data_IF_140502386837
#
_entry.id   IF_140502386837
#
_cell.length_a   1.000
_cell.length_b   1.000
_cell.length_c   1.000
_cell.angle_alpha   90.00
_cell.angle_beta   90.00
_cell.angle_gamma   90.00
#
_symmetry.space_group_name_H-M   'P 1'
#
loop_
_entity.id
_entity.type
_entity.pdbx_description
1 polymer ?
#
# COMPACT_ATOMS: atom_id res chain seq x y z
N UNK A 1 18.72 31.76 -30.26
CA UNK A 1 18.57 31.69 -28.97
C UNK A 1 19.15 30.44 -28.52
N UNK A 2 20.21 30.15 -27.99
CA UNK A 2 20.56 29.01 -27.39
C UNK A 2 20.07 28.84 -26.11
N UNK A 3 19.19 27.36 -25.77
CA UNK A 3 18.55 27.48 -24.78
C UNK A 3 19.06 26.50 -24.02
N UNK A 4 19.64 26.91 -22.74
CA UNK A 4 20.51 26.18 -22.11
C UNK A 4 20.45 25.04 -21.46
N UNK A 5 20.73 23.84 -22.49
CA UNK A 5 21.00 22.22 -22.70
C UNK A 5 21.58 21.92 -20.93
N UNK A 6 21.18 21.76 -19.98
CA UNK A 6 21.87 20.87 -19.08
C UNK A 6 22.68 19.88 -19.17
N UNK A 7 23.80 20.03 -18.72
CA UNK A 7 25.23 19.48 -19.10
C UNK A 7 24.66 17.87 -18.03
N UNK A 8 25.37 16.85 -19.25
CA UNK A 8 25.46 15.29 -18.67
C UNK A 8 26.05 15.54 -16.86
N UNK A 9 25.45 14.86 -16.42
CA UNK A 9 26.62 14.92 -15.32
C UNK A 9 27.83 13.42 -14.97
N UNK A 10 29.01 13.67 -14.01
CA UNK A 10 29.70 12.91 -14.56
C UNK A 10 29.73 11.60 -13.84
N UNK A 11 28.62 11.64 -13.02
CA UNK A 11 27.79 10.62 -12.56
C UNK A 11 27.13 9.85 -12.94
N UNK A 12 26.40 10.47 -13.84
CA UNK A 12 25.26 9.77 -15.49
C UNK A 12 26.43 9.08 -16.38
N UNK A 13 27.27 9.68 -16.78
CA UNK A 13 28.57 9.04 -17.80
C UNK A 13 29.29 7.56 -16.97
N UNK A 14 29.76 8.30 -15.86
CA UNK A 14 29.62 6.62 -15.06
C UNK A 14 29.16 5.35 -14.48
N UNK A 15 28.15 5.66 -14.87
CA UNK A 15 27.00 4.63 -14.89
C UNK A 15 26.60 3.99 -15.81
N UNK A 16 26.80 5.03 -17.18
CA UNK A 16 26.36 4.65 -18.79
C UNK A 16 27.58 3.45 -19.27
N UNK A 17 28.87 4.09 -18.86
CA UNK A 17 30.26 3.25 -19.25
C UNK A 17 31.10 2.55 -18.40
N UNK A 18 30.51 2.41 -17.19
CA UNK A 18 31.14 1.22 -16.55
C UNK A 18 32.39 2.19 -15.72
N UNK A 19 32.85 2.99 -15.92
CA UNK A 19 34.28 3.54 -16.03
C UNK A 19 33.96 5.01 -15.27
N UNK A 20 34.84 5.54 -14.21
CA UNK A 20 35.29 6.75 -13.68
C UNK A 20 36.33 7.75 -14.77
N UNK A 21 35.80 8.98 -15.46
CA UNK A 21 37.17 9.47 -15.83
C UNK A 21 37.52 10.96 -14.66
N UNK A 22 38.88 11.32 -15.40
CA UNK A 22 39.34 12.21 -14.67
C UNK A 22 38.86 13.45 -14.96
N UNK A 23 38.71 14.88 -14.58
CA UNK A 23 37.79 15.93 -14.98
C UNK A 23 38.66 16.99 -16.42
N UNK A 24 39.45 16.43 -16.58
CA UNK A 24 40.35 16.78 -17.69
C UNK A 24 39.74 16.02 -18.73
N UNK A 25 39.81 14.65 -18.47
CA UNK A 25 39.04 13.57 -19.59
C UNK A 25 37.76 13.83 -20.09
N UNK A 26 36.76 13.76 -18.50
CA UNK A 26 35.20 14.38 -18.72
C UNK A 26 34.97 15.74 -19.38
N UNK A 27 35.58 16.74 -18.99
CA UNK A 27 36.25 17.84 -19.86
C UNK A 27 36.05 17.72 -21.54
N UNK A 28 36.84 17.18 -22.06
CA UNK A 28 37.31 16.44 -23.51
C UNK A 28 35.92 15.81 -24.18
N UNK A 29 35.63 15.08 -23.24
CA UNK A 29 34.21 14.27 -23.63
C UNK A 29 32.98 14.91 -23.80
N UNK A 30 32.52 15.75 -22.94
CA UNK A 30 31.68 17.04 -23.36
C UNK A 30 31.89 17.82 -24.31
N UNK A 31 32.82 17.94 -24.87
CA UNK A 31 33.33 18.84 -25.52
C UNK A 31 32.44 18.22 -27.52
N UNK A 32 32.63 16.71 -27.28
CA UNK A 32 32.68 15.81 -28.18
C UNK A 32 30.64 15.36 -28.72
N UNK A 33 29.72 15.34 -27.54
CA UNK A 33 28.99 14.98 -27.50
C UNK A 33 28.07 15.82 -28.46
N UNK A 34 27.02 15.06 -28.95
CA UNK A 34 26.26 15.75 -29.61
C UNK A 34 24.69 15.92 -28.75
N UNK A 35 23.64 16.65 -28.80
CA UNK A 35 22.27 16.36 -28.19
C UNK A 35 21.42 16.41 -29.40
N UNK A 36 20.83 15.73 -29.32
CA UNK A 36 19.51 15.62 -29.89
C UNK A 36 18.16 15.18 -29.22
N UNK A 37 17.20 15.64 -30.06
CA UNK A 37 15.55 16.21 -29.48
C UNK A 37 14.66 15.57 -30.59
N UNK A 38 14.36 14.34 -30.32
CA UNK A 38 13.47 13.65 -31.72
C UNK A 38 12.26 14.28 -31.56
N UNK A 39 11.05 13.89 -32.28
CA UNK A 39 9.74 14.57 -32.04
C UNK A 39 9.04 13.15 -31.39
N UNK A 40 7.73 13.24 -31.11
CA UNK A 40 7.08 12.22 -30.52
C UNK A 40 6.19 11.51 -31.17
N UNK A 41 7.10 10.45 -31.40
CA UNK A 41 6.87 8.93 -32.28
C UNK A 41 7.72 8.32 -32.50
N UNK A 42 8.30 7.25 -33.10
CA UNK A 42 9.10 6.21 -33.55
C UNK A 42 10.36 6.75 -34.04
N UNK A 43 11.23 6.96 -33.62
CA UNK A 43 12.44 7.51 -33.79
C UNK A 43 13.69 6.89 -34.28
N UNK A 44 13.71 5.87 -33.67
CA UNK A 44 15.18 5.14 -33.44
C UNK A 44 14.83 3.86 -33.76
N UNK A 45 15.91 2.85 -34.68
CA UNK A 45 15.55 1.53 -34.64
C UNK A 45 16.66 0.25 -34.87
N UNK A 46 16.91 -0.41 -34.06
CA UNK A 46 18.38 -1.04 -33.91
C UNK A 46 19.32 -1.09 -35.50
N UNK A 47 18.38 -1.74 -36.61
CA UNK A 47 19.03 -3.01 -37.77
C UNK A 47 19.30 -0.77 -38.55
N UNK A 48 18.48 0.02 -38.30
CA UNK A 48 18.84 1.42 -39.13
C UNK A 48 19.97 2.78 -38.77
N UNK A 49 19.56 2.55 -37.20
CA UNK A 49 20.52 3.56 -36.77
C UNK A 49 22.22 3.07 -36.66
N UNK A 50 22.65 4.37 -36.94
CA UNK A 50 24.07 4.55 -36.61
C UNK A 50 24.71 3.76 -35.40
N UNK A 51 25.80 3.48 -35.54
CA UNK A 51 26.08 2.68 -34.23
C UNK A 51 26.73 4.08 -32.94
N UNK A 52 26.20 3.93 -31.89
CA UNK A 52 26.04 4.70 -31.00
C UNK A 52 25.61 4.54 -29.52
N UNK A 53 25.83 5.10 -28.08
CA UNK A 53 24.84 5.24 -27.24
C UNK A 53 24.37 6.55 -26.71
N UNK A 54 23.19 6.03 -26.73
CA UNK A 54 22.04 7.48 -26.04
C UNK A 54 21.80 7.18 -25.06
N UNK A 55 22.06 8.11 -24.03
CA UNK A 55 21.45 8.50 -23.08
C UNK A 55 20.31 9.25 -22.67
N UNK A 56 19.27 9.37 -22.07
CA UNK A 56 18.15 10.05 -21.37
C UNK A 56 18.48 11.02 -20.66
N UNK A 57 18.52 12.52 -21.19
CA UNK A 57 18.63 13.72 -20.59
C UNK A 57 17.38 14.72 -19.72
N UNK A 58 16.50 13.89 -20.04
CA UNK A 58 15.16 14.29 -19.65
C UNK A 58 13.94 13.68 -20.52
N UNK A 59 12.72 13.67 -20.03
CA UNK A 59 12.05 12.81 -20.54
C UNK A 59 11.63 11.48 -20.72
N UNK A 60 11.15 10.35 -21.40
CA UNK A 60 10.85 9.37 -21.63
C UNK A 60 11.11 8.54 -22.55
N UNK A 61 11.94 7.18 -22.84
CA UNK A 61 11.79 6.68 -23.96
C UNK A 61 11.05 5.17 -23.82
N UNK A 62 10.34 4.65 -25.03
CA UNK A 62 9.54 3.33 -24.54
C UNK A 62 10.04 2.76 -25.87
N UNK A 63 11.22 1.44 -25.23
CA UNK A 63 11.55 0.31 -26.40
C UNK A 63 9.91 -0.34 -26.67
N UNK A 64 10.18 -0.94 -27.96
CA UNK A 64 9.41 -1.60 -28.44
C UNK A 64 10.03 -2.83 -29.35
N UNK A 65 8.97 -4.38 -29.24
CA UNK A 65 9.85 -5.22 -29.99
C UNK A 65 9.23 -5.37 -31.65
N UNK A 66 9.76 -6.12 -32.06
CA UNK A 66 9.15 -6.27 -33.81
C UNK A 66 7.86 -6.41 -33.60
N UNK A 67 7.28 -6.66 -32.54
CA UNK A 67 5.77 -6.96 -32.96
C UNK A 67 5.48 -5.42 -32.71
N UNK A 68 5.62 -4.17 -31.96
CA UNK A 68 5.35 -2.83 -32.17
C UNK A 68 5.10 -2.75 -30.20
N UNK A 69 5.25 -3.83 -29.66
CA UNK A 69 4.80 -4.60 -28.12
C UNK A 69 5.69 -3.86 -27.44
N UNK A 70 5.52 -2.63 -26.22
CA UNK A 70 6.45 -2.00 -25.35
C UNK A 70 7.15 -3.07 -24.14
N UNK A 71 8.15 -3.77 -24.47
CA UNK A 71 8.92 -4.61 -23.46
C UNK A 71 9.63 -3.79 -22.24
N UNK A 72 10.09 -2.33 -22.47
CA UNK A 72 10.71 -1.47 -21.87
C UNK A 72 10.59 -0.03 -21.95
N UNK A 73 10.73 1.10 -20.76
CA UNK A 73 10.35 2.28 -20.35
C UNK A 73 11.62 2.96 -20.12
N UNK A 74 12.59 3.93 -20.60
CA UNK A 74 13.67 4.49 -20.04
C UNK A 74 13.23 5.50 -19.66
N UNK A 75 13.94 6.19 -18.32
CA UNK A 75 13.95 7.28 -17.83
C UNK A 75 15.66 8.15 -17.62
N UNK A 76 15.33 9.31 -17.23
CA UNK A 76 16.56 10.36 -17.16
C UNK A 76 17.71 9.13 -16.67
N UNK A 77 19.01 9.05 -17.26
CA UNK A 77 19.97 8.35 -16.69
C UNK A 77 20.27 7.39 -17.27
N UNK A 78 18.93 6.59 -17.88
CA UNK A 78 19.44 4.96 -18.86
C UNK A 78 20.02 5.48 -19.97
N UNK A 79 20.67 4.04 -20.24
CA UNK A 79 20.75 4.42 -21.85
C UNK A 79 20.12 3.13 -22.63
N UNK A 80 20.43 3.32 -23.84
CA UNK A 80 19.56 2.37 -25.19
C UNK A 80 20.77 2.60 -26.64
N UNK A 81 21.27 1.17 -27.32
CA UNK A 81 21.87 1.83 -28.59
C UNK A 81 23.43 1.00 -28.42
N UNK A 82 23.61 0.02 -27.45
CA UNK A 82 24.54 -0.69 -27.17
C UNK A 82 24.94 -1.82 -27.83
N UNK A 83 23.44 -2.78 -28.31
CA UNK A 83 23.42 -3.20 -29.18
C UNK A 83 24.48 -3.16 -30.43
N UNK A 84 24.05 -1.84 -31.26
CA UNK A 84 24.29 -1.18 -32.24
C UNK A 84 26.31 -1.28 -32.59
N UNK A 85 26.87 -1.40 -31.47
CA UNK A 85 28.52 -1.61 -31.30
C UNK A 85 28.59 -3.44 -31.33
N UNK A 86 27.86 -3.90 -31.05
CA UNK A 86 28.27 -5.81 -31.35
C UNK A 86 27.35 -6.42 -32.81
N UNK A 87 27.45 -5.75 -34.02
CA UNK A 87 27.07 -6.32 -34.87
C UNK A 87 27.43 -7.89 -34.61
N UNK A 88 28.42 -8.24 -34.18
CA UNK A 88 29.05 -10.06 -34.52
C UNK A 88 27.93 -10.68 -33.19
N UNK A 89 27.27 -10.07 -32.23
CA UNK A 89 26.54 -10.65 -31.35
C UNK A 89 24.67 -10.81 -31.91
N UNK A 90 24.50 -12.52 -31.59
CA UNK A 90 23.15 -12.18 -32.27
C UNK A 90 21.99 -11.45 -31.29
N UNK A 91 21.59 -10.06 -31.19
CA UNK A 91 20.80 -9.61 -30.41
C UNK A 91 19.37 -8.65 -31.02
N UNK A 92 18.69 -9.41 -30.62
CA UNK A 92 17.32 -9.60 -31.22
C UNK A 92 17.11 -7.63 -32.05
N UNK A 93 16.14 -7.28 -32.87
CA UNK A 93 16.35 -5.88 -32.84
C UNK A 93 15.12 -5.25 -32.34
N UNK A 94 15.23 -3.67 -31.96
CA UNK A 94 14.32 -3.06 -31.42
C UNK A 94 14.23 -1.37 -31.42
N UNK A 95 12.98 -1.13 -31.36
CA UNK A 95 12.81 0.19 -31.86
C UNK A 95 12.71 1.05 -30.38
N UNK A 96 12.65 2.16 -30.63
CA UNK A 96 12.49 3.14 -29.56
C UNK A 96 11.35 4.60 -30.29
N UNK A 97 10.69 4.54 -29.04
CA UNK A 97 9.75 5.98 -29.57
C UNK A 97 9.68 6.62 -28.32
N UNK A 98 9.90 7.89 -28.72
CA UNK A 98 10.13 9.12 -27.80
C UNK A 98 8.25 9.95 -27.08
N UNK A 99 8.53 9.93 -25.80
CA UNK A 99 7.59 10.70 -25.44
C UNK A 99 7.77 12.18 -25.21
N UNK A 100 6.51 13.01 -25.01
CA UNK A 100 6.87 14.98 -24.73
C UNK A 100 8.00 14.99 -24.32
N UNK A 101 8.61 15.71 -24.83
CA UNK A 101 10.13 16.75 -24.15
C UNK A 101 10.90 15.49 -24.24
N UNK A 102 11.54 14.89 -24.69
CA UNK A 102 12.55 14.35 -24.89
C UNK A 102 13.96 14.71 -25.55
N UNK A 103 15.10 14.88 -24.14
CA UNK A 103 16.02 14.76 -24.78
C UNK A 103 17.24 14.26 -24.74
N UNK A 104 17.98 13.99 -25.75
CA UNK A 104 18.82 12.94 -25.30
C UNK A 104 20.19 13.38 -26.06
N UNK A 105 21.18 12.68 -25.14
CA UNK A 105 22.72 12.89 -25.34
C UNK A 105 23.20 11.43 -26.52
N UNK A 106 24.21 11.91 -27.15
CA UNK A 106 24.50 10.73 -28.11
C UNK A 106 26.06 11.28 -28.18
N UNK A 107 26.30 9.74 -27.58
CA UNK A 107 28.16 9.51 -27.67
C UNK A 107 28.32 8.74 -29.12
N UNK A 108 28.95 9.19 -29.70
CA UNK A 108 29.55 9.25 -30.77
C UNK A 108 30.38 7.60 -31.07
N UNK A 109 30.36 6.81 -32.35
CA UNK A 109 31.61 6.06 -32.25
C UNK A 109 33.29 6.56 -32.22
N UNK A 110 33.54 7.97 -32.98
CA UNK A 110 34.45 8.36 -32.83
C UNK A 110 34.75 8.98 -31.94
N UNK A 111 34.05 8.75 -30.61
CA UNK A 111 34.47 9.04 -29.07
C UNK A 111 34.54 7.50 -28.28
N UNK A 112 33.64 6.84 -28.84
CA UNK A 112 33.22 5.78 -27.88
C UNK A 112 34.95 4.80 -28.67
N UNK A 113 35.03 4.62 -29.58
CA UNK A 113 36.26 3.71 -30.07
C UNK A 113 37.65 3.71 -29.39
N UNK A 114 38.25 5.17 -29.49
CA UNK A 114 39.20 5.87 -28.66
C UNK A 114 39.46 4.79 -27.08
N UNK A 115 38.14 5.63 -26.17
CA UNK A 115 37.69 5.28 -25.31
C UNK A 115 38.07 4.01 -24.67
N UNK A 116 36.99 2.99 -25.53
CA UNK A 116 37.49 1.63 -25.30
C UNK A 116 38.52 0.56 -25.48
N UNK A 117 39.46 1.28 -26.65
CA UNK A 117 40.85 1.13 -26.43
C UNK A 117 41.93 1.20 -25.74
N UNK A 118 41.27 1.95 -25.08
CA UNK A 118 41.92 2.84 -23.69
C UNK A 118 42.07 1.72 -22.22
N UNK A 119 40.34 2.04 -22.37
CA UNK A 119 39.94 0.76 -21.08
C UNK A 119 38.97 0.03 -22.03
N UNK A 120 39.68 -1.07 -21.52
CA UNK A 120 38.65 -2.40 -22.46
C UNK A 120 37.94 -2.81 -21.64
N UNK A 121 37.42 -2.79 -20.27
CA UNK A 121 36.07 -2.46 -18.85
C UNK A 121 34.76 -1.97 -19.43
N UNK A 122 35.34 -0.76 -20.39
CA UNK A 122 33.82 -0.47 -20.92
C UNK A 122 33.14 -1.55 -21.67
N UNK A 123 33.97 -1.57 -22.72
CA UNK A 123 33.31 -3.06 -23.67
C UNK A 123 32.45 -4.12 -22.87
N UNK A 124 33.53 -4.38 -22.03
CA UNK A 124 32.44 -5.49 -21.40
C UNK A 124 31.36 -5.42 -20.22
N UNK A 125 31.39 -3.79 -19.90
CA UNK A 125 30.49 -3.30 -18.98
C UNK A 125 29.16 -3.26 -20.26
N UNK A 126 29.29 -2.88 -21.38
CA UNK A 126 27.99 -2.50 -22.86
C UNK A 126 28.04 -3.63 -22.93
N UNK A 127 28.60 -5.06 -23.17
CA UNK A 127 28.39 -5.92 -23.83
C UNK A 127 27.29 -6.52 -22.52
N UNK A 128 27.36 -6.71 -21.61
CA UNK A 128 26.75 -6.73 -20.08
C UNK A 128 25.70 -6.20 -20.24
N UNK A 129 25.40 -5.40 -20.45
CA UNK A 129 24.37 -4.23 -20.31
C UNK A 129 23.00 -4.61 -21.58
N UNK A 130 24.03 -4.72 -22.94
CA UNK A 130 23.03 -5.24 -24.20
C UNK A 130 22.62 -6.76 -24.06
N UNK A 131 23.34 -7.51 -23.29
CA UNK A 131 22.74 -8.72 -23.02
C UNK A 131 21.46 -9.01 -22.16
N UNK A 132 21.67 -8.24 -20.73
CA UNK A 132 20.70 -7.99 -19.99
C UNK A 132 18.99 -7.34 -20.92
N UNK A 133 19.47 -6.41 -21.53
CA UNK A 133 18.23 -5.62 -22.37
C UNK A 133 17.67 -7.02 -23.31
N UNK A 134 18.31 -7.45 -23.80
CA UNK A 134 18.31 -8.94 -25.11
C UNK A 134 17.25 -9.66 -24.63
N UNK A 135 18.12 -10.41 -23.08
CA UNK A 135 17.29 -11.01 -22.61
C UNK A 135 15.50 -10.93 -22.14
N UNK A 136 15.46 -9.35 -21.81
CA UNK A 136 14.11 -9.07 -21.30
C UNK A 136 12.92 -9.09 -22.54
N UNK A 137 13.63 -8.51 -23.81
CA UNK A 137 13.26 -8.59 -24.88
C UNK A 137 12.68 -9.82 -25.63
N UNK A 138 13.71 -11.29 -25.62
CA UNK A 138 13.60 -12.13 -25.77
C UNK A 138 12.55 -12.89 -24.78
N UNK A 139 12.27 -12.58 -23.75
CA UNK A 139 11.20 -12.95 -22.81
C UNK A 139 9.94 -12.84 -23.23
N UNK A 140 9.69 -11.10 -23.54
CA UNK A 140 8.92 -10.35 -24.45
C UNK A 140 8.14 -10.98 -25.54
N UNK A 141 8.96 -11.65 -26.50
CA UNK A 141 8.66 -12.18 -27.71
C UNK A 141 8.35 -13.40 -27.43
N UNK A 142 8.41 -14.47 -25.65
CA UNK A 142 8.30 -15.91 -26.05
C UNK A 142 7.08 -16.03 -25.54
N UNK A 143 6.20 -15.22 -25.22
CA UNK A 143 5.01 -15.17 -24.79
C UNK A 143 4.08 -16.13 -26.18
N UNK A 144 3.45 -17.38 -26.27
CA UNK A 144 2.81 -17.42 -27.50
C UNK A 144 1.49 -16.90 -27.50
N UNK A 145 1.46 -16.24 -28.77
CA UNK A 145 0.06 -15.88 -29.94
C UNK A 145 -0.21 -17.31 -30.15
N UNK A 146 -1.04 -17.83 -30.18
CA UNK A 146 -1.78 -18.90 -31.16
C UNK A 146 -2.15 -18.96 -32.63
N UNK A 147 -1.47 -19.97 -33.51
CA UNK A 147 -1.79 -19.48 -34.58
C UNK A 147 -1.70 -21.21 -35.28
N UNK A 148 -2.38 -21.84 -36.40
CA UNK A 148 -3.32 -22.88 -36.36
C UNK A 148 -3.23 -24.14 -36.60
N UNK A 149 -3.34 -25.48 -36.15
CA UNK A 149 -3.19 -26.62 -36.33
C UNK A 149 -4.23 -27.31 -37.20
N UNK A 150 -4.13 -28.15 -38.43
CA UNK A 150 -4.87 -28.31 -39.23
C UNK A 150 -6.18 -29.75 -38.30
N UNK A 151 -7.09 -29.75 -39.38
CA UNK A 151 -8.59 -30.42 -38.68
C UNK A 151 -8.34 -31.60 -38.51
N UNK A 152 -8.75 -32.64 -37.77
CA UNK A 152 -9.06 -34.17 -37.56
C UNK A 152 -10.07 -34.66 -36.31
N UNK A 153 -10.85 -35.22 -36.13
CA UNK A 153 -12.83 -34.83 -35.82
C UNK A 153 -12.64 -35.14 -34.30
N UNK A 154 -13.08 -34.11 -33.47
CA UNK A 154 -13.35 -34.24 -32.07
C UNK A 154 -14.36 -35.04 -32.13
N UNK A 155 -14.06 -35.99 -31.18
CA UNK A 155 -15.40 -36.56 -30.69
C UNK A 155 -15.89 -35.84 -29.54
N UNK A 156 -17.06 -35.48 -29.03
CA UNK A 156 -17.72 -34.84 -27.83
C UNK A 156 -17.27 -34.90 -26.94
N UNK A 157 -17.08 -33.24 -26.45
CA UNK A 157 -16.87 -32.86 -24.95
C UNK A 157 -17.66 -31.38 -24.79
N UNK A 158 -17.88 -31.33 -23.64
CA UNK A 158 -19.13 -30.46 -23.51
C UNK A 158 -18.76 -28.74 -23.97
N UNK A 159 -19.30 -28.09 -24.20
CA UNK A 159 -19.41 -26.21 -24.82
C UNK A 159 -18.77 -26.06 -23.82
N UNK A 160 -17.60 -25.03 -22.75
CA UNK A 160 -17.53 -24.22 -22.18
C UNK A 160 -18.17 -23.35 -22.44
N UNK A 161 -19.05 -22.03 -22.43
CA UNK A 161 -19.42 -21.11 -23.33
C UNK A 161 -18.21 -19.93 -23.57
N UNK A 162 -18.23 -19.38 -24.51
CA UNK A 162 -17.77 -18.86 -25.21
C UNK A 162 -16.98 -17.46 -24.23
N UNK A 163 -16.04 -16.83 -23.52
CA UNK A 163 -15.63 -15.87 -23.01
C UNK A 163 -15.88 -14.67 -23.81
N UNK A 164 -17.07 -14.15 -23.34
CA UNK A 164 -18.06 -13.04 -23.69
C UNK A 164 -16.86 -12.03 -23.57
N UNK A 165 -16.92 -11.10 -24.93
CA UNK A 165 -15.57 -9.98 -24.68
C UNK A 165 -16.61 -9.35 -23.61
N UNK A 166 -16.03 -8.49 -22.33
CA UNK A 166 -16.04 -8.62 -21.40
C UNK A 166 -16.60 -7.26 -21.69
N UNK A 167 -17.41 -6.89 -21.46
CA UNK A 167 -18.07 -5.89 -21.46
C UNK A 167 -17.36 -4.46 -20.27
N UNK A 168 -17.21 -3.24 -20.97
CA UNK A 168 -16.48 -2.54 -20.17
C UNK A 168 -16.79 -2.42 -18.97
N UNK A 169 -15.75 -2.72 -18.14
CA UNK A 169 -16.34 -2.84 -16.75
C UNK A 169 -16.08 -1.50 -16.06
N UNK A 170 -17.27 -1.05 -16.22
CA UNK A 170 -17.70 0.25 -15.06
C UNK A 170 -17.85 -0.68 -13.78
N UNK A 171 -16.70 -0.65 -12.50
CA UNK A 171 -16.40 -0.77 -10.99
C UNK A 171 -18.15 0.10 -10.57
N UNK A 172 -19.08 -0.89 -9.98
CA UNK A 172 -19.90 -0.27 -9.14
C UNK A 172 -19.45 0.13 -7.99
N UNK A 173 -20.25 0.89 -7.54
CA UNK A 173 -20.11 1.64 -6.28
C UNK A 173 -20.59 0.52 -5.36
N UNK A 174 -19.67 0.12 -4.24
CA UNK A 174 -20.18 -1.27 -3.61
C UNK A 174 -21.46 -0.68 -2.21
N UNK A 175 -22.08 0.29 -2.70
CA UNK A 175 -23.21 0.92 -2.10
C UNK A 175 -24.45 0.85 -3.01
N UNK A 176 -24.49 0.08 -3.30
CA UNK A 176 -25.76 -0.50 -4.06
C UNK A 176 -26.92 0.21 -3.53
N UNK A 177 -27.93 1.13 -4.12
CA UNK A 177 -28.57 1.68 -3.37
C UNK A 177 -30.47 1.09 -3.46
N UNK A 178 -29.87 -0.14 -2.78
CA UNK A 178 -31.00 -1.28 -2.67
C UNK A 178 -31.93 -1.21 -1.18
N UNK A 179 -31.23 -1.36 -0.25
CA UNK A 179 -31.74 -1.64 1.17
C UNK A 179 -32.66 0.13 1.48
N UNK A 180 -34.17 -0.21 1.79
CA UNK A 180 -34.99 0.79 2.28
C UNK A 180 -34.07 1.38 3.56
N UNK A 181 -33.89 0.89 3.96
CA UNK A 181 -32.98 1.37 5.84
C UNK A 181 -31.62 2.08 5.04
N UNK A 182 -31.07 2.03 3.95
CA UNK A 182 -29.65 2.68 3.76
C UNK A 182 -29.86 4.24 2.81
N UNK A 183 -31.38 3.99 2.48
CA UNK A 183 -31.82 5.55 2.49
C UNK A 183 -32.31 6.38 3.22
N UNK A 184 -32.49 5.72 4.57
CA UNK A 184 -33.10 6.42 5.66
C UNK A 184 -31.47 6.92 6.47
N UNK A 185 -30.31 5.73 6.68
CA UNK A 185 -29.05 5.79 7.15
C UNK A 185 -28.70 7.02 6.57
N UNK A 186 -28.14 6.68 5.61
CA UNK A 186 -27.55 7.35 4.39
C UNK A 186 -25.91 7.41 5.24
N UNK A 187 -25.38 6.10 5.34
CA UNK A 187 -24.00 5.91 6.03
C UNK A 187 -23.16 5.54 4.97
N UNK A 188 -22.02 6.65 4.72
CA UNK A 188 -20.78 6.22 3.51
C UNK A 188 -19.64 5.64 3.96
N UNK A 189 -18.93 5.10 3.46
CA UNK A 189 -17.45 4.63 4.09
C UNK A 189 -16.86 6.03 4.78
N UNK A 190 -16.39 5.52 5.95
CA UNK A 190 -15.44 6.78 6.56
C UNK A 190 -14.48 5.67 7.32
N UNK A 191 -12.94 6.81 6.87
CA UNK A 191 -12.03 6.63 7.48
C UNK A 191 -10.99 7.22 8.20
N UNK A 192 -10.98 7.28 9.70
CA UNK A 192 -10.30 8.45 10.68
C UNK A 192 -8.79 8.97 10.15
N UNK A 193 -8.48 10.13 10.16
CA UNK A 193 -6.75 10.02 10.15
C UNK A 193 -6.37 9.66 11.16
N UNK A 194 -4.69 9.62 10.84
CA UNK A 194 -4.34 8.80 11.94
C UNK A 194 -3.02 9.66 12.55
N UNK A 195 -2.78 10.79 11.46
CA UNK A 195 -2.14 11.37 11.97
C UNK A 195 -2.27 13.31 11.46
N UNK A 196 -2.27 14.20 12.04
CA UNK A 196 -2.75 15.46 11.46
C UNK A 196 -2.59 15.70 9.62
N UNK A 197 -1.41 15.14 9.64
CA UNK A 197 -1.38 15.29 7.54
C UNK A 197 -1.55 14.36 6.75
N UNK A 198 -3.09 13.17 7.57
CA UNK A 198 -2.93 12.26 6.59
C UNK A 198 -4.27 12.34 5.87
N UNK A 199 -4.91 13.52 6.22
CA UNK A 199 -6.39 13.89 5.70
C UNK A 199 -6.38 13.14 4.23
N UNK A 200 -5.36 14.06 2.82
CA UNK A 200 -5.69 13.75 1.91
C UNK A 200 -5.61 11.92 1.51
N UNK A 201 -4.25 11.43 2.33
CA UNK A 201 -4.18 9.62 2.07
C UNK A 201 -6.00 8.73 2.66
N UNK A 202 -6.30 9.36 3.53
CA UNK A 202 -7.58 9.28 4.62
C UNK A 202 -8.87 9.29 3.26
N UNK A 203 -8.92 10.54 2.88
CA UNK A 203 -9.83 10.61 1.63
C UNK A 203 -9.61 9.62 0.32
N UNK A 204 -8.31 9.25 0.36
CA UNK A 204 -8.43 8.09 -0.76
C UNK A 204 -8.81 6.69 -0.41
N UNK A 205 -8.86 6.57 0.96
CA UNK A 205 -9.03 5.09 1.22
C UNK A 205 -10.25 5.22 1.09
N UNK A 206 -11.39 6.16 2.31
CA UNK A 206 -12.81 6.58 1.95
C UNK A 206 -13.45 6.15 0.42
N UNK A 207 -12.53 7.00 -0.67
CA UNK A 207 -12.89 7.26 -1.77
C UNK A 207 -12.97 5.45 -2.16
N UNK A 208 -11.66 5.10 -2.23
CA UNK A 208 -11.47 3.57 -2.67
C UNK A 208 -12.48 2.86 -2.12
N UNK A 209 -12.52 3.06 -0.68
CA UNK A 209 -13.53 2.11 -0.12
C UNK A 209 -15.10 2.29 -0.65
N UNK A 210 -15.35 3.46 -0.91
CA UNK A 210 -16.79 3.49 -1.61
C UNK A 210 -16.61 2.57 -3.16
N UNK A 211 -16.05 2.54 -3.72
CA UNK A 211 -15.57 2.04 -4.88
C UNK A 211 -15.59 0.33 -4.73
N UNK A 212 -15.30 -0.31 -3.48
CA UNK A 212 -15.53 -1.40 -3.31
C UNK A 212 -13.79 -2.11 -3.43
N UNK A 213 -12.85 -0.77 -2.92
CA UNK A 213 -11.35 -1.15 -2.86
C UNK A 213 -10.86 -1.14 -1.70
N UNK A 214 -10.04 -1.72 -0.94
CA UNK A 214 -9.09 -1.21 0.60
C UNK A 214 -7.60 -1.53 0.37
N UNK A 215 -7.26 -0.27 0.67
CA UNK A 215 -6.23 0.08 0.45
C UNK A 215 -5.56 0.52 1.99
N UNK A 216 -4.04 0.11 1.86
CA UNK A 216 -3.37 0.95 3.63
C UNK A 216 -3.47 2.37 3.27
N UNK A 217 -3.74 3.41 4.38
CA UNK A 217 -3.50 4.36 4.62
C UNK A 217 -2.28 5.00 4.65
N UNK A 218 -1.09 3.75 4.98
CA UNK A 218 0.18 3.92 4.93
C UNK A 218 0.68 3.72 3.18
N UNK A 219 0.09 2.97 2.49
CA UNK A 219 0.75 2.72 1.12
C UNK A 219 -0.09 3.83 0.46
N UNK A 220 -1.45 4.70 0.45
CA UNK A 220 -1.38 5.95 -0.07
C UNK A 220 -0.50 6.80 0.30
N UNK A 221 -0.32 7.14 1.77
CA UNK A 221 1.00 8.46 2.22
C UNK A 221 1.57 8.26 1.30
N UNK A 222 2.49 7.30 1.13
CA UNK A 222 3.75 6.81 0.72
C UNK A 222 3.68 6.95 -0.87
N UNK A 223 2.82 6.83 -1.80
CA UNK A 223 2.74 7.32 -2.98
C UNK A 223 2.04 8.82 -3.32
N UNK A 224 1.31 9.27 -2.38
CA UNK A 224 1.48 10.79 -2.40
C UNK A 224 2.16 11.97 -2.15
N UNK A 225 3.12 10.86 -1.34
CA UNK A 225 4.40 11.31 -1.13
C UNK A 225 3.53 13.00 0.26
N UNK A 226 2.80 12.28 1.06
CA UNK A 226 2.36 13.51 1.92
C UNK A 226 3.82 13.49 3.21
N UNK A 227 3.87 14.73 3.23
CA UNK A 227 5.08 15.32 4.36
C UNK A 227 4.14 15.78 5.25
N UNK A 228 4.96 16.85 6.30
CA UNK A 228 4.26 17.19 7.53
C UNK A 228 3.32 18.31 7.61
N UNK A 229 3.10 19.20 6.24
CA UNK A 229 2.54 19.99 5.93
C UNK A 229 1.28 19.23 4.97
N UNK A 230 1.22 18.00 4.79
CA UNK A 230 0.09 17.40 4.13
C UNK A 230 0.60 16.46 3.48
N UNK A 231 -0.84 16.45 2.56
CA UNK A 231 -0.95 16.11 0.83
C UNK A 231 -1.06 17.10 -0.56
N UNK A 232 -0.32 17.53 -1.34
CA UNK A 232 -0.29 18.30 -2.25
C UNK A 232 -1.37 17.82 -3.22
N UNK A 233 -2.55 18.70 -3.64
CA UNK A 233 -3.59 18.02 -4.61
C UNK A 233 -2.85 17.51 -5.77
N UNK A 234 -2.05 17.74 -6.47
CA UNK A 234 -0.88 16.87 -7.34
C UNK A 234 -0.61 15.65 -7.14
N UNK A 235 0.41 15.45 -5.47
CA UNK A 235 0.75 13.61 -5.04
C UNK A 235 -0.73 13.41 -4.97
N UNK A 236 -1.70 13.93 -4.48
CA UNK A 236 -3.17 12.80 -4.19
C UNK A 236 -3.60 12.88 -5.60
N UNK A 237 -3.84 13.31 -6.76
CA UNK A 237 -3.74 13.33 -8.40
C UNK A 237 -3.39 12.31 -8.73
N UNK A 238 -2.02 12.34 -8.54
CA UNK A 238 -0.74 10.67 -8.97
C UNK A 238 -0.55 9.42 -8.00
N UNK A 239 -1.21 9.68 -6.98
CA UNK A 239 -1.25 8.46 -6.03
C UNK A 239 -2.57 7.95 -6.45
N UNK A 240 -3.81 8.53 -6.62
CA UNK A 240 -4.94 8.23 -7.19
C UNK A 240 -5.34 7.37 -8.65
N UNK A 241 -3.79 8.29 -9.59
CA UNK A 241 -3.34 7.50 -10.70
C UNK A 241 -3.07 5.92 -10.89
N UNK A 242 -2.26 6.44 -9.94
CA UNK A 242 -1.27 5.02 -9.00
C UNK A 242 -2.35 3.30 -9.38
N UNK A 243 -3.06 4.18 -8.45
CA UNK A 243 -4.61 2.63 -7.41
C UNK A 243 -5.11 2.50 -8.60
N UNK A 244 -5.66 3.08 -9.91
CA UNK A 244 -6.34 2.85 -10.87
C UNK A 244 -7.98 3.70 -11.15
N UNK A 245 -7.74 4.82 -10.49
CA UNK A 245 -8.52 5.95 -10.44
C UNK A 245 -7.67 7.00 -11.94
N UNK A 246 -8.80 7.47 -12.72
CA UNK A 246 -8.77 8.51 -13.53
C UNK A 246 -9.36 9.48 -12.73
N UNK A 247 -8.12 11.09 -12.93
CA UNK A 247 -8.49 12.08 -11.80
C UNK A 247 -8.76 13.20 -12.62
N UNK A 248 -9.33 14.36 -11.84
CA UNK A 248 -9.81 15.29 -12.89
C UNK A 248 -9.35 16.66 -11.62
N UNK A 249 -8.47 17.22 -11.14
CA UNK A 249 -8.41 18.74 -10.57
C UNK A 249 -9.15 19.57 -11.05
N UNK A 250 -10.09 20.35 -10.43
CA UNK A 250 -10.87 21.31 -10.95
C UNK A 250 -11.18 22.50 -9.69
N UNK A 251 -11.13 23.88 -10.54
CA UNK A 251 -11.70 24.81 -9.44
C UNK A 251 -13.44 24.89 -10.08
N UNK A 252 -13.90 24.57 -9.10
CA UNK A 252 -15.54 24.60 -9.59
C UNK A 252 -16.29 25.69 -8.59
N UNK A 253 -17.51 26.22 -8.81
CA UNK A 253 -18.88 26.01 -7.81
C UNK A 253 -19.32 25.06 -7.72
N UNK A 254 -20.39 25.25 -6.31
CA UNK A 254 -20.95 24.46 -5.57
C UNK A 254 -21.63 23.46 -6.85
N UNK A 255 -22.68 24.43 -7.61
CA UNK A 255 -23.57 24.29 -8.79
C UNK A 255 -22.90 23.42 -9.57
N UNK A 256 -21.50 23.23 -10.20
CA UNK A 256 -20.75 22.42 -11.54
C UNK A 256 -20.61 21.11 -10.12
N UNK A 257 -19.73 21.86 -9.27
CA UNK A 257 -19.61 20.15 -8.29
C UNK A 257 -20.71 19.59 -8.28
N UNK A 258 -21.93 19.79 -8.14
CA UNK A 258 -23.38 18.73 -8.02
C UNK A 258 -23.49 18.61 -9.67
N UNK A 259 -22.76 18.76 -10.48
CA UNK A 259 -23.39 18.15 -11.92
C UNK A 259 -22.34 16.80 -11.72
N UNK A 260 -21.37 16.81 -11.09
CA UNK A 260 -20.34 15.61 -11.20
C UNK A 260 -20.57 14.37 -10.59
N UNK A 261 -19.74 13.66 -11.32
CA UNK A 261 -19.34 12.33 -10.83
C UNK A 261 -18.91 12.15 -8.69
N UNK A 262 -20.04 11.86 -7.94
CA UNK A 262 -19.09 11.95 -6.85
C UNK A 262 -19.01 10.27 -6.39
N UNK A 263 -18.16 10.04 -5.50
CA UNK A 263 -17.52 10.88 -4.70
C UNK A 263 -16.32 11.49 -5.18
N UNK A 264 -16.11 12.91 -4.40
CA UNK A 264 -14.93 13.71 -4.80
C UNK A 264 -14.23 13.95 -3.54
N UNK A 265 -13.00 14.19 -3.57
CA UNK A 265 -12.30 15.34 -2.37
C UNK A 265 -12.43 16.23 -3.06
N UNK A 266 -12.29 17.63 -1.95
CA UNK A 266 -12.47 18.82 -2.01
C UNK A 266 -11.49 19.69 -0.53
N UNK A 267 -10.76 20.41 -1.35
CA UNK A 267 -9.93 21.11 -0.37
C UNK A 267 -10.49 22.18 0.62
N UNK A 268 -10.39 21.82 2.20
CA UNK A 268 -11.58 22.25 2.90
C UNK A 268 -10.59 23.30 4.04
N UNK A 269 -11.00 24.66 4.16
CA UNK A 269 -10.15 25.82 5.38
C UNK A 269 -8.86 25.93 4.94
N UNK A 270 -8.22 25.78 3.59
CA UNK A 270 -7.20 25.81 3.07
C UNK A 270 -5.88 25.07 3.61
N UNK A 271 -6.32 24.27 4.66
CA UNK A 271 -5.29 23.39 4.80
C UNK A 271 -5.89 22.08 5.15
N UNK A 272 -6.71 21.52 4.88
CA UNK A 272 -7.53 19.83 4.97
C UNK A 272 -8.34 19.66 4.11
N UNK A 273 -7.84 18.26 3.82
CA UNK A 273 -9.55 17.50 2.68
C UNK A 273 -10.32 16.52 3.30
N UNK A 274 -11.19 16.96 2.03
CA UNK A 274 -12.95 16.27 2.83
C UNK A 274 -13.35 15.55 1.99
N UNK A 275 -13.72 13.95 2.19
CA UNK A 275 -14.33 13.71 0.89
C UNK A 275 -16.42 14.35 0.68
N UNK A 276 -16.74 14.97 -0.61
CA UNK A 276 -18.05 14.49 -0.71
C UNK A 276 -18.55 13.90 -1.51
N UNK A 277 -19.48 13.23 -0.65
CA UNK A 277 -20.46 12.03 -1.30
C UNK A 277 -21.44 12.33 -1.79
N UNK A 278 -22.79 13.60 -1.73
CA UNK A 278 -23.79 13.45 -1.89
C UNK A 278 -24.13 14.97 -2.04
N UNK A 279 -24.47 15.51 -3.11
CA UNK A 279 -24.97 17.16 -2.72
C UNK A 279 -26.03 17.20 -3.18
N UNK A 280 -27.83 17.58 -2.35
CA UNK A 280 -29.01 17.34 -1.94
C UNK A 280 -29.11 18.84 -2.38
N UNK A 281 -30.47 19.20 -2.55
CA UNK A 281 -30.87 20.52 -3.01
C UNK A 281 -30.78 21.63 -2.06
N UNK A 282 -30.71 20.79 -0.86
CA UNK A 282 -30.59 21.74 0.22
C UNK A 282 -29.53 21.40 1.10
N UNK A 283 -28.66 20.77 1.34
CA UNK A 283 -27.58 20.15 2.01
C UNK A 283 -26.73 19.33 0.84
N UNK A 284 -25.29 19.57 1.66
CA UNK A 284 -24.10 18.56 1.33
C UNK A 284 -23.99 17.44 1.91
N UNK A 285 -23.75 16.30 1.80
CA UNK A 285 -23.07 15.49 3.00
C UNK A 285 -21.93 15.20 2.35
N UNK A 286 -20.69 15.46 3.61
CA UNK A 286 -19.40 15.02 3.37
C UNK A 286 -19.13 14.20 4.47
N UNK A 287 -18.11 14.10 4.59
CA UNK A 287 -16.88 13.11 5.51
C UNK A 287 -15.53 13.71 5.69
N UNK A 288 -15.33 14.24 6.82
CA UNK A 288 -14.24 14.46 7.49
C UNK A 288 -13.50 13.51 8.04
N UNK A 289 -12.18 13.45 7.61
CA UNK A 289 -11.18 12.41 8.17
C UNK A 289 -11.03 13.04 10.05
N UNK A 290 -11.13 13.76 9.86
CA UNK A 290 -10.95 14.11 11.66
C UNK A 290 -12.23 13.89 12.66
N UNK A 291 -13.43 14.42 11.86
CA UNK A 291 -14.17 14.44 12.75
C UNK A 291 -15.40 13.25 12.10
N UNK A 292 -16.02 13.01 11.16
CA UNK A 292 -16.65 11.91 10.70
C UNK A 292 -17.19 12.38 9.86
N UNK A 293 -18.46 11.39 9.26
CA UNK A 293 -19.71 12.15 8.32
C UNK A 293 -20.10 13.37 8.97
N UNK A 294 -20.69 14.20 7.93
CA UNK A 294 -21.42 15.88 8.33
C UNK A 294 -22.59 15.55 7.58
N UNK A 295 -23.44 16.60 7.67
CA UNK A 295 -24.69 17.31 6.72
C UNK A 295 -24.24 18.72 7.07
N UNK A 296 -23.80 19.70 5.66
CA UNK A 296 -23.65 20.77 5.84
C UNK A 296 -24.95 21.22 5.18
N UNK A 297 -25.03 22.38 5.31
CA UNK A 297 -25.85 24.03 4.59
C UNK A 297 -24.88 23.95 3.17
N UNK A 298 -25.92 24.24 2.16
CA UNK A 298 -24.72 24.91 0.79
C UNK A 298 -23.81 26.19 1.93
N UNK A 299 -24.60 26.75 2.72
CA UNK A 299 -23.96 28.09 2.86
C UNK A 299 -22.65 27.72 3.91
N UNK A 300 -22.76 26.72 5.09
CA UNK A 300 -21.87 26.63 5.52
C UNK A 300 -20.48 25.53 4.91
N UNK A 301 -21.17 25.34 3.44
CA UNK A 301 -19.90 24.51 2.96
C UNK A 301 -19.37 25.49 1.81
N UNK A 302 -20.14 27.00 1.44
CA UNK A 302 -19.57 27.54 0.68
C UNK A 302 -18.47 28.31 1.31
N UNK A 303 -19.01 28.85 2.79
CA UNK A 303 -17.97 30.05 3.33
C UNK A 303 -16.56 29.19 3.57
N UNK A 304 -16.65 27.64 3.91
CA UNK A 304 -15.87 26.87 4.32
C UNK A 304 -14.71 26.16 3.11
N UNK A 305 -15.36 25.81 2.06
CA UNK A 305 -14.76 25.70 0.75
C UNK A 305 -13.96 26.22 -0.20
N UNK A 306 -12.62 25.53 -0.30
CA UNK A 306 -11.34 27.02 -1.03
C UNK A 306 -12.19 26.72 -2.49
N UNK A 307 -13.07 25.97 -3.28
CA UNK A 307 -13.04 25.83 -4.28
C UNK A 307 -12.66 25.01 -5.26
N UNK A 308 -11.45 24.47 -4.70
CA UNK A 308 -10.46 23.40 -5.05
C UNK A 308 -11.27 21.87 -4.88
N UNK A 309 -11.55 20.96 -6.08
CA UNK A 309 -12.14 19.80 -6.16
C UNK A 309 -11.14 18.72 -6.87
N UNK A 310 -11.12 17.49 -6.21
CA UNK A 310 -10.32 16.44 -7.00
C UNK A 310 -11.64 15.69 -7.64
N UNK A 311 -11.73 15.29 -8.79
CA UNK A 311 -12.63 14.12 -9.53
C UNK A 311 -12.04 13.08 -9.58
N UNK A 312 -12.72 12.30 -9.15
CA UNK A 312 -12.06 10.62 -9.29
C UNK A 312 -13.64 9.93 -10.06
N UNK A 313 -12.56 9.09 -11.20
CA UNK A 313 -13.58 7.94 -11.84
C UNK A 313 -12.63 6.97 -12.10
N UNK A 314 -13.08 5.92 -11.17
CA UNK A 314 -12.75 4.34 -11.17
C UNK A 314 -12.48 4.34 -12.88
N UNK A 315 -11.42 3.22 -12.78
CA UNK A 315 -11.02 3.17 -14.01
C UNK A 315 -10.93 1.24 -14.02
N UNK A 316 -10.82 0.73 -15.08
CA UNK A 316 -10.46 -0.87 -15.43
C UNK A 316 -9.25 -1.15 -14.32
N UNK A 317 -8.26 -0.38 -14.21
CA UNK A 317 -7.16 -0.70 -13.05
C UNK A 317 -7.22 -0.68 -12.21
N UNK A 318 -8.42 -0.08 -11.57
CA UNK A 318 -8.81 -0.19 -9.89
C UNK A 318 -9.02 -1.45 -9.82
N UNK A 319 -9.82 -2.46 -10.45
CA UNK A 319 -10.24 -3.92 -9.77
C UNK A 319 -8.93 -4.96 -9.97
N UNK A 320 -7.84 -4.70 -10.33
CA UNK A 320 -6.53 -5.16 -11.05
C UNK A 320 -5.97 -4.57 -9.82
N UNK A 321 -6.02 -3.65 -8.83
CA UNK A 321 -5.06 -3.20 -7.93
C UNK A 321 -5.28 -4.24 -6.84
N UNK A 322 -3.86 -4.03 -6.34
CA UNK A 322 -4.04 -5.63 -5.02
C UNK A 322 -4.50 -4.58 -3.87
N UNK A 323 -5.64 -5.28 -3.38
CA UNK A 323 -5.91 -4.85 -2.13
C UNK A 323 -5.10 -4.96 -0.44
N UNK A 324 -4.99 -4.32 0.02
CA UNK A 324 -5.05 -4.66 1.73
C UNK A 324 -5.84 -5.80 2.58
N UNK A 325 -5.14 -6.93 2.50
CA UNK A 325 -6.04 -7.80 3.52
C UNK A 325 -5.55 -7.43 4.60
N UNK A 326 -6.20 -6.77 5.86
CA UNK A 326 -5.50 -7.10 7.18
C UNK A 326 -6.19 -8.74 7.80
N UNK A 327 -4.96 -8.86 7.84
CA UNK A 327 -5.75 -11.02 8.17
C UNK A 327 -5.59 -10.51 9.39
N UNK A 328 -6.80 -10.40 10.00
CA UNK A 328 -6.70 -11.46 11.54
C UNK A 328 -5.90 -12.37 12.45
N UNK A 329 -5.28 -12.76 11.31
CA UNK A 329 -4.68 -14.51 11.64
C UNK A 329 -3.17 -13.86 11.63
N UNK A 330 -2.83 -12.74 11.27
CA UNK A 330 -1.02 -12.13 11.73
C UNK A 330 -1.07 -11.96 13.02
N UNK A 331 -1.92 -11.70 13.50
CA UNK A 331 -2.17 -11.64 15.01
C UNK A 331 -2.21 -12.80 15.59
N UNK A 332 -2.18 -13.75 15.46
CA UNK A 332 -2.14 -14.85 15.87
C UNK A 332 -0.96 -15.35 15.77
N UNK A 333 0.21 -15.01 15.18
CA UNK A 333 0.86 -15.57 14.35
C UNK A 333 2.08 -14.85 15.65
N UNK A 334 1.37 -13.89 16.60
CA UNK A 334 2.43 -12.91 17.40
C UNK A 334 1.81 -13.86 19.11
N UNK A 335 0.84 -14.42 19.08
CA UNK A 335 0.29 -15.81 20.28
C UNK A 335 1.28 -16.76 19.81
N UNK A 336 1.57 -17.45 19.05
CA UNK A 336 2.02 -17.85 19.13
C UNK A 336 3.58 -18.72 19.71
N UNK A 337 4.52 -18.27 20.20
CA UNK A 337 5.00 -18.48 20.65
C UNK A 337 4.86 -18.00 21.95
N UNK A 338 3.55 -18.43 22.88
CA UNK A 338 2.88 -18.31 24.18
C UNK A 338 2.39 -18.80 24.60
N UNK A 339 2.11 -20.43 23.75
CA UNK A 339 0.77 -21.11 23.45
C UNK A 339 0.96 -21.69 24.66
N UNK A 340 2.21 -22.49 25.58
CA UNK A 340 2.42 -22.91 27.02
C UNK A 340 1.91 -21.74 28.18
N UNK A 341 1.77 -20.53 28.11
CA UNK A 341 0.84 -19.89 29.15
C UNK A 341 -0.50 -19.85 28.63
N UNK A 342 -0.68 -19.99 28.10
CA UNK A 342 -2.52 -20.34 27.23
C UNK A 342 -3.10 -21.30 28.04
N UNK A 343 -2.12 -22.63 27.38
CA UNK A 343 -2.83 -23.63 28.06
C UNK A 343 -2.51 -23.58 29.61
N UNK A 344 -1.85 -23.01 30.39
CA UNK A 344 -1.78 -22.97 31.81
C UNK A 344 -2.69 -22.20 32.56
N UNK A 345 -3.06 -20.96 31.96
CA UNK A 345 -4.55 -20.86 32.27
C UNK A 345 -5.65 -21.02 31.96
N UNK A 346 -5.70 -21.66 30.75
CA UNK A 346 -6.88 -22.48 30.35
C UNK A 346 -7.25 -23.49 31.31
N UNK A 347 -6.49 -24.18 31.90
CA UNK A 347 -6.67 -25.15 32.75
C UNK A 347 -6.39 -24.64 34.49
N UNK A 348 -6.02 -23.45 34.77
CA UNK A 348 -5.96 -22.88 35.92
C UNK A 348 -8.03 -22.35 36.62
N UNK A 349 -8.29 -21.53 34.89
CA UNK A 349 -9.41 -21.13 34.51
C UNK A 349 -10.68 -22.68 34.71
N UNK A 350 -10.13 -23.44 34.45
CA UNK A 350 -11.05 -25.23 34.41
C UNK A 350 -11.15 -25.73 35.78
N UNK A 351 -10.26 -25.47 36.52
CA UNK A 351 -10.12 -25.95 37.93
C UNK A 351 -10.86 -24.55 39.07
N UNK A 352 -11.03 -23.34 38.47
CA UNK A 352 -11.74 -22.57 38.65
C UNK A 352 -13.16 -22.59 39.06
N UNK A 353 -13.61 -22.52 37.61
CA UNK A 353 -14.86 -23.13 37.15
C UNK A 353 -15.15 -24.36 38.28
N UNK A 354 -14.98 -25.52 37.83
CA UNK A 354 -15.04 -26.88 38.63
C UNK A 354 -15.52 -26.62 39.99
N UNK A 355 -14.54 -26.02 40.45
CA UNK A 355 -14.28 -25.80 42.45
C UNK A 355 -15.64 -24.51 42.37
N UNK A 356 -15.99 -23.40 41.22
CA UNK A 356 -16.93 -22.59 41.67
C UNK A 356 -18.24 -23.19 41.51
N UNK A 357 -18.64 -24.73 41.30
CA UNK A 357 -19.49 -25.12 41.53
C UNK A 357 -19.76 -26.11 43.27
N UNK A 358 -18.46 -25.83 43.83
CA UNK A 358 -18.82 -26.23 45.18
C UNK A 358 -19.60 -25.59 46.36
N UNK A 359 -19.30 -24.17 45.77
CA UNK A 359 -19.85 -23.28 46.43
C UNK A 359 -21.44 -23.61 46.66
N UNK A 360 -22.53 -23.27 46.03
CA UNK A 360 -24.01 -23.74 45.88
C UNK A 360 -24.01 -25.07 46.44
N UNK A 361 -23.33 -26.27 45.95
CA UNK A 361 -23.15 -27.29 46.97
C UNK A 361 -22.94 -27.55 48.21
N UNK A 362 -21.89 -26.67 48.47
CA UNK A 362 -22.19 -26.12 50.20
C UNK A 362 -23.42 -25.64 50.74
N UNK A 363 -23.66 -24.15 49.99
CA UNK A 363 -25.24 -23.67 50.66
C UNK A 363 -26.40 -24.32 50.88
N UNK A 364 -26.37 -25.49 50.01
CA UNK A 364 -27.45 -26.45 49.42
C UNK A 364 -27.64 -27.37 50.56
N UNK A 365 -26.41 -28.07 51.10
CA UNK A 365 -25.84 -28.95 52.38
C UNK A 365 -26.21 -27.80 53.85
N UNK A 366 -25.96 -27.22 53.59
CA UNK A 366 -25.97 -25.87 54.75
C UNK A 366 -28.15 -25.82 54.90
N UNK A 367 -28.68 -25.47 54.15
CA UNK A 367 -29.83 -25.40 54.09
C UNK A 367 -30.55 -26.66 54.28
N UNK A 368 -30.42 -28.10 53.32
CA UNK A 368 -31.28 -29.15 52.96
C UNK A 368 -30.50 -29.93 54.70
N UNK A 369 -29.50 -29.95 55.25
CA UNK A 369 -29.35 -31.13 56.15
C UNK A 369 -29.19 -29.93 57.05
N UNK A 370 -28.12 -29.42 57.40
CA UNK A 370 -27.42 -28.42 58.81
C UNK A 370 -28.71 -27.86 59.46
N UNK A 371 -29.52 -27.03 58.59
CA UNK A 371 -30.38 -26.52 59.10
C UNK A 371 -31.37 -27.39 59.59
N UNK A 372 -32.03 -28.16 58.84
CA UNK A 372 -33.48 -28.89 59.44
C UNK A 372 -32.68 -29.98 60.77
N UNK A 373 -31.17 -30.31 60.40
CA UNK A 373 -30.99 -31.22 61.96
C UNK A 373 -30.58 -30.53 63.38
N UNK A 374 -30.38 -29.33 62.87
CA UNK A 374 -30.19 -28.43 63.82
C UNK A 374 -28.86 -29.30 64.61
N UNK A 375 -28.02 -29.36 63.88
CA UNK A 375 -26.62 -29.78 64.41
C UNK A 375 -25.72 -28.67 64.35
N UNK A 376 -24.95 -28.38 65.46
CA UNK A 376 -24.07 -26.94 65.71
C UNK A 376 -22.39 -27.51 65.14
N UNK A 377 -21.69 -28.47 65.04
CA UNK A 377 -21.17 -29.29 64.76
C UNK A 377 -21.07 -29.32 63.74
N UNK A 378 -22.24 -30.36 62.77
CA UNK A 378 -21.95 -29.70 61.09
C UNK A 378 -22.06 -28.38 60.69
N UNK A 379 -22.37 -27.44 61.10
CA UNK A 379 -22.40 -25.93 60.93
C UNK A 379 -21.17 -25.66 60.99
N UNK A 380 -20.53 -25.60 62.01
CA UNK A 380 -18.60 -25.06 61.88
C UNK A 380 -18.26 -25.92 61.26
N UNK A 381 -18.30 -27.40 60.64
CA UNK A 381 -17.37 -27.91 59.82
C UNK A 381 -17.70 -27.58 58.83
N UNK A 382 -18.53 -27.47 58.03
CA UNK A 382 -19.60 -27.37 56.65
C UNK A 382 -18.38 -25.68 56.51
N UNK A 383 -18.72 -24.69 57.66
CA UNK A 383 -18.56 -23.02 57.65
C UNK A 383 -16.66 -23.03 57.32
N UNK A 384 -16.21 -24.02 58.46
CA UNK A 384 -14.21 -24.14 58.24
C UNK A 384 -14.00 -24.28 56.96
N UNK A 385 -14.83 -25.26 55.87
CA UNK A 385 -15.06 -25.92 54.31
C UNK A 385 -15.03 -24.43 53.80
N UNK A 386 -15.99 -23.91 53.98
CA UNK A 386 -16.34 -23.14 53.18
C UNK A 386 -15.34 -21.86 53.48
N UNK A 387 -14.84 -21.83 54.17
CA UNK A 387 -13.85 -20.81 54.46
C UNK A 387 -12.64 -21.35 54.07
N UNK A 388 -11.63 -22.20 54.33
CA UNK A 388 -10.94 -23.15 53.46
C UNK A 388 -11.04 -22.63 52.49
N UNK A 389 -12.28 -22.91 51.30
CA UNK A 389 -12.49 -23.38 49.90
C UNK A 389 -12.54 -22.13 49.45
N UNK A 390 -12.79 -21.13 50.05
CA UNK A 390 -12.87 -19.65 49.89
C UNK A 390 -11.41 -18.80 49.43
N UNK A 391 -10.82 -19.13 50.60
CA UNK A 391 -9.33 -18.72 50.57
C UNK A 391 -8.11 -19.77 49.26
N UNK A 392 -8.81 -20.93 49.06
CA UNK A 392 -8.15 -21.74 48.07
C UNK A 392 -8.40 -20.73 46.47
N UNK A 393 -9.61 -20.85 46.49
CA UNK A 393 -10.21 -20.12 44.78
C UNK A 393 -9.99 -18.59 45.14
N UNK A 394 -9.46 -17.83 46.20
CA UNK A 394 -9.06 -16.69 45.76
C UNK A 394 -7.48 -16.60 45.61
N UNK A 395 -6.52 -17.31 45.95
CA UNK A 395 -5.27 -17.84 45.91
C UNK A 395 -5.29 -18.06 43.77
N UNK A 396 -6.41 -19.42 43.79
CA UNK A 396 -6.04 -19.79 42.77
C UNK A 396 -6.20 -18.45 41.26
N UNK A 397 -7.21 -17.64 41.44
CA UNK A 397 -8.04 -16.13 40.91
C UNK A 397 -6.39 -15.49 40.93
N UNK A 398 -5.37 -15.32 42.17
CA UNK A 398 -4.55 -14.36 42.18
C UNK A 398 -3.56 -14.96 41.34
N UNK A 399 -3.35 -16.33 41.25
CA UNK A 399 -2.21 -17.53 40.82
C UNK A 399 -2.62 -16.55 39.16
N UNK A 400 -3.78 -17.34 38.57
CA UNK A 400 -4.67 -16.63 37.06
C UNK A 400 -4.20 -15.72 36.78
N UNK A 401 -4.66 -14.35 37.61
CA UNK A 401 -4.48 -13.13 37.38
C UNK A 401 -2.86 -12.65 36.97
N UNK A 402 -1.95 -13.22 37.62
CA UNK A 402 -0.43 -13.23 37.42
C UNK A 402 0.26 -13.92 36.64
N UNK A 403 -0.49 -14.59 36.25
CA UNK A 403 0.25 -15.60 35.18
C UNK A 403 -0.22 -15.09 33.53
N UNK A 404 -1.53 -14.33 33.67
CA UNK A 404 -1.76 -13.33 32.57
C UNK A 404 -1.12 -12.12 32.81
N UNK A 405 -0.83 -11.26 33.28
CA UNK A 405 0.02 -10.39 33.36
C UNK A 405 1.28 -10.88 33.53
N UNK A 406 1.82 -11.60 33.76
CA UNK A 406 3.29 -11.99 33.47
C UNK A 406 3.63 -12.56 32.21
N UNK A 407 2.65 -12.39 31.49
CA UNK A 407 2.54 -13.23 29.91
C UNK A 407 2.51 -11.92 29.07
N UNK A 408 1.47 -11.02 29.17
CA UNK A 408 1.11 -9.47 28.99
C UNK A 408 2.35 -8.67 28.62
N UNK A 409 2.91 -8.48 30.17
CA UNK A 409 4.61 -7.64 30.60
C UNK A 409 5.85 -7.83 29.74
N UNK A 410 5.68 -9.84 29.03
CA UNK A 410 6.61 -10.25 28.47
C UNK A 410 6.60 -9.95 26.92
N UNK A 411 4.98 -9.79 26.33
CA UNK A 411 4.40 -9.81 25.16
C UNK A 411 4.97 -8.29 24.82
N UNK A 412 4.88 -7.24 25.58
CA UNK A 412 4.63 -5.92 25.60
C UNK A 412 6.05 -5.49 25.60
N UNK A 413 7.01 -6.23 26.37
CA UNK A 413 8.45 -5.94 26.21
C UNK A 413 8.67 -6.17 24.85
N UNK A 414 8.77 -7.55 24.59
CA UNK A 414 9.18 -7.58 23.20
C UNK A 414 8.73 -7.39 21.85
N UNK A 415 7.45 -6.24 22.02
CA UNK A 415 6.64 -5.94 20.95
C UNK A 415 7.48 -4.03 20.76
N UNK A 416 7.87 -3.78 22.16
CA UNK A 416 8.23 -2.57 22.39
C UNK A 416 9.49 -2.29 21.44
N UNK A 417 11.11 -3.45 21.60
CA UNK A 417 12.54 -3.72 21.43
C UNK A 417 12.05 -4.04 19.76
N UNK A 418 10.92 -4.96 19.64
CA UNK A 418 11.12 -5.20 18.12
C UNK A 418 10.53 -3.85 17.02
N UNK A 419 9.56 -2.95 17.66
CA UNK A 419 9.33 -1.44 17.27
C UNK A 419 10.52 -0.54 17.07
N UNK A 420 10.99 -0.74 18.28
CA UNK A 420 12.20 0.40 18.27
C UNK A 420 12.81 0.10 17.28
N UNK A 421 13.63 -1.27 17.30
CA UNK A 421 14.24 -1.60 16.51
C UNK A 421 14.13 -1.81 14.82
N UNK A 422 12.95 -1.82 14.57
CA UNK A 422 12.37 -1.98 12.87
C UNK A 422 12.18 -0.20 12.64
N UNK A 423 11.69 0.76 13.53
CA UNK A 423 11.93 2.17 13.48
C UNK A 423 12.95 2.91 13.23
N UNK A 424 13.90 2.28 14.35
CA UNK A 424 15.56 2.24 13.83
C UNK A 424 16.19 2.36 12.51
N UNK A 425 15.33 1.41 11.87
CA UNK A 425 16.18 1.02 10.84
C UNK A 425 15.73 1.09 9.29
N UNK A 426 14.13 2.21 9.81
CA UNK A 426 13.47 3.01 8.86
C UNK A 426 14.61 4.51 7.81
N UNK A 427 13.80 4.79 6.32
CA UNK A 427 14.73 5.75 6.18
C UNK A 427 14.42 6.49 6.80
N UNK A 428 15.74 7.70 6.78
CA UNK A 428 15.77 9.39 7.04
C UNK A 428 14.42 9.94 6.57
N UNK A 429 13.99 9.65 5.29
CA UNK A 429 13.05 10.00 4.34
C UNK A 429 11.46 9.75 5.50
N UNK A 430 11.43 8.83 6.42
CA UNK A 430 10.45 8.65 7.22
C UNK A 430 10.22 9.27 8.14
N UNK A 431 11.37 9.74 8.71
CA UNK A 431 11.38 10.64 9.66
C UNK A 431 11.08 12.29 9.55
N UNK A 432 11.97 12.55 8.43
CA UNK A 432 11.28 13.57 7.73
C UNK A 432 9.71 13.50 7.23
N UNK A 433 9.16 13.37 7.08
CA UNK A 433 7.79 13.39 6.16
C UNK A 433 6.77 13.35 7.90
N UNK A 434 7.28 12.91 8.96
CA UNK A 434 6.39 12.69 9.92
C UNK A 434 6.42 13.36 11.20
N UNK A 435 5.57 13.69 11.89
CA UNK A 435 6.39 14.03 13.55
C UNK A 435 6.65 12.92 14.48
N UNK A 436 7.32 13.56 15.84
CA UNK A 436 7.88 12.34 16.49
C UNK A 436 6.65 12.14 17.65
N UNK A 437 5.66 12.85 17.91
CA UNK A 437 4.77 12.77 18.61
C UNK A 437 3.44 11.21 17.31
N UNK A 438 3.91 11.39 16.04
CA UNK A 438 2.69 10.58 15.17
C UNK A 438 3.39 9.52 15.49
N UNK A 439 4.63 9.12 15.81
CA UNK A 439 5.18 7.63 15.75
C UNK A 439 4.98 7.48 17.21
N UNK A 440 5.26 8.18 18.29
CA UNK A 440 4.96 7.45 19.58
C UNK A 440 3.71 7.90 19.81
N UNK A 441 2.53 8.03 19.18
CA UNK A 441 1.20 7.65 19.22
C UNK A 441 1.16 6.23 18.69
N UNK A 442 1.69 5.98 17.29
CA UNK A 442 1.40 4.71 16.87
C UNK A 442 1.70 3.48 18.29
N UNK A 443 3.13 3.62 18.77
CA UNK A 443 3.37 2.82 19.93
C UNK A 443 2.44 2.58 20.53
N UNK A 444 1.67 3.64 21.15
CA UNK A 444 0.95 3.63 22.28
C UNK A 444 -0.62 3.41 22.15
N UNK A 445 -1.04 3.15 20.73
CA UNK A 445 -2.32 2.62 19.61
C UNK A 445 -2.17 0.96 20.05
N UNK A 446 -0.78 0.50 19.09
CA UNK A 446 -0.51 -0.62 18.67
C UNK A 446 -0.75 -1.71 20.46
N UNK A 447 0.50 -0.95 21.40
CA UNK A 447 -0.01 -1.66 22.54
C UNK A 447 -0.92 -2.03 23.32
N UNK A 448 -2.19 -0.85 22.96
CA UNK A 448 -3.46 -0.77 23.99
C UNK A 448 -4.03 -1.82 23.17
N UNK A 449 -4.08 -1.72 21.60
CA UNK A 449 -4.76 -3.20 20.64
C UNK A 449 -4.24 -4.66 21.26
N UNK A 450 -2.84 -4.20 21.56
CA UNK A 450 -2.20 -5.67 22.00
C UNK A 450 -2.65 -5.94 23.53
N UNK A 451 -2.61 -5.20 24.58
CA UNK A 451 -2.95 -5.47 25.67
C UNK A 451 -4.40 -5.87 25.31
N UNK A 452 -5.28 -5.26 24.90
CA UNK A 452 -6.52 -5.90 24.56
C UNK A 452 -6.64 -7.23 24.00
N UNK A 453 -6.01 -7.41 22.58
CA UNK A 453 -5.79 -8.64 22.85
C UNK A 453 -5.43 -10.27 23.35
N UNK A 454 -4.49 -9.68 24.37
CA UNK A 454 -3.21 -11.08 25.16
C UNK A 454 -3.85 -11.21 26.44
N UNK A 455 -4.78 -9.78 27.08
CA UNK A 455 -5.29 -9.52 28.57
C UNK A 455 -6.76 -10.43 28.23
N UNK A 456 -7.54 -8.96 28.14
CA UNK A 456 -9.42 -8.60 28.16
C UNK A 456 -9.90 -9.43 27.20
N UNK A 457 -9.52 -10.19 25.58
CA UNK A 457 -10.19 -11.08 24.46
C UNK A 457 -9.17 -12.26 25.09
N UNK A 458 -8.29 -12.45 25.24
CA UNK A 458 -7.72 -13.65 25.70
C UNK A 458 -8.62 -14.33 27.07
N UNK A 459 -8.82 -13.68 28.16
CA UNK A 459 -9.87 -14.01 29.40
C UNK A 459 -11.23 -14.44 29.02
N UNK A 460 -11.58 -13.15 28.04
CA UNK A 460 -13.04 -13.17 27.56
C UNK A 460 -13.31 -14.58 26.65
N UNK A 461 -12.40 -14.91 26.12
CA UNK A 461 -12.61 -16.10 25.09
C UNK A 461 -12.01 -16.88 25.94
N UNK A 462 -11.60 -17.23 26.99
CA UNK A 462 -11.09 -18.49 27.81
C UNK A 462 -12.65 -19.00 28.83
N UNK A 463 -13.00 -17.64 29.43
CA UNK A 463 -14.30 -17.84 30.11
C UNK A 463 -15.23 -18.19 29.66
N UNK A 464 -15.58 -18.04 28.14
CA UNK A 464 -16.74 -18.37 27.08
C UNK A 464 -16.21 -19.95 26.84
N UNK A 465 -15.39 -20.02 26.86
CA UNK A 465 -14.77 -21.69 27.33
C UNK A 465 -14.66 -23.17 28.46
N UNK A 466 -14.40 -22.53 29.33
CA UNK A 466 -14.94 -22.94 30.11
C UNK A 466 -15.92 -22.86 31.33
#
# INVERSE_FOLDING_TARGET
MVQNLAPISSQQLRDTLGHSFNDAEFSRILKQIKFIEPKVGQFWQAEQAEAGIYIVMTGKVRLLNSAGEKFATLTEGDSFGESTFFPDASFSPYSARASRNLQLCYLTPELLFPLISKYPRIRDHLYEYARRQNSVLVDSDTQPTPSPQPITPSATAPSTPAKTISKAYFPNPNQRVGHLWQRVIRRYPFFAQQSGSDCGAACLVMVSSYWGKRFSVNRLRDIANVDRNGASLRGLSAAAESIGFSTRPVKASLDQLAKQKLPAIVHWEGKHYIVVYQITKNSVIVADPAIGQRTLSHQQFKADWSGYALLLQPTALLKDAKETTTTFWQFFELMKPHGVVVLEVFIASLFIQIFGLITPLFTQLILDRVVVQRSGLTLMAVGLGLLMFSLFRVAMMGLRQYLLDHTANKVDAALIVGFIRHTLRLPLSFFESRYVGDIISRVQENRKIEQFLTGEALSILLDLLT
#
